data_IF_318294755055
#
_entry.id   IF_318294755055
#
_cell.length_a   1.000
_cell.length_b   1.000
_cell.length_c   1.000
_cell.angle_alpha   90.00
_cell.angle_beta   90.00
_cell.angle_gamma   90.00
#
_symmetry.space_group_name_H-M   'P 1'
#
loop_
_entity.id
_entity.type
_entity.pdbx_description
1 polymer ?
#
# COMPACT_ATOMS: atom_id res chain seq x y z
N UNK A 1 5.09 13.88 -21.17
CA UNK A 1 5.85 13.26 -20.14
C UNK A 1 5.56 11.57 -21.52
N UNK A 2 7.03 10.99 -20.79
CA UNK A 2 7.16 9.78 -21.64
C UNK A 2 6.57 8.74 -20.44
N UNK A 3 6.67 7.28 -21.38
CA UNK A 3 6.76 6.37 -20.67
C UNK A 3 8.27 6.00 -19.74
N UNK A 4 8.68 5.07 -18.88
CA UNK A 4 9.58 4.93 -18.33
C UNK A 4 9.52 3.61 -17.64
N UNK A 5 11.01 2.66 -17.52
CA UNK A 5 10.24 1.56 -17.03
C UNK A 5 11.15 1.55 -15.38
N UNK A 6 10.20 1.23 -14.42
CA UNK A 6 10.78 1.44 -13.00
C UNK A 6 10.39 0.57 -12.37
N UNK A 7 11.54 -0.45 -11.45
CA UNK A 7 11.35 -0.88 -10.81
C UNK A 7 11.13 -0.73 -8.80
N UNK A 8 10.63 -1.72 -8.24
CA UNK A 8 10.11 -1.29 -6.98
C UNK A 8 12.01 -1.53 -6.43
N UNK A 9 12.11 -0.85 -5.77
CA UNK A 9 13.37 -0.58 -5.05
C UNK A 9 13.58 -0.83 -3.82
N UNK A 10 12.64 -1.02 -2.53
CA UNK A 10 12.81 -0.89 -1.58
C UNK A 10 12.01 -2.27 -0.56
N UNK A 11 12.12 -2.54 -0.04
CA UNK A 11 11.76 -4.26 0.90
C UNK A 11 10.26 -3.72 1.30
N UNK A 12 9.32 -4.73 1.14
CA UNK A 12 8.21 -5.09 2.35
C UNK A 12 8.88 -4.40 3.57
N UNK A 13 7.78 -4.10 4.35
CA UNK A 13 7.72 -3.67 5.78
C UNK A 13 6.62 -4.83 6.44
N UNK A 14 7.11 -5.64 7.44
CA UNK A 14 6.38 -6.78 7.79
C UNK A 14 7.10 -7.40 8.91
N UNK A 15 6.77 -8.54 9.93
CA UNK A 15 7.37 -8.93 10.79
C UNK A 15 6.63 -10.59 10.76
N UNK A 16 6.88 -11.41 11.73
CA UNK A 16 6.59 -12.68 12.04
C UNK A 16 5.17 -12.31 12.84
N UNK A 17 4.83 -11.57 13.28
CA UNK A 17 3.38 -10.77 13.78
C UNK A 17 2.37 -10.26 13.12
N UNK A 18 2.97 -9.67 11.97
CA UNK A 18 2.10 -9.12 10.79
C UNK A 18 0.81 -10.19 10.63
N UNK A 19 -0.25 -9.42 10.67
CA UNK A 19 -1.48 -10.22 10.36
C UNK A 19 -2.85 -9.38 9.53
N UNK A 20 -2.49 -8.11 9.04
CA UNK A 20 -3.16 -7.04 8.30
C UNK A 20 -1.86 -6.94 7.61
N UNK A 21 -2.25 -7.49 5.67
CA UNK A 21 -1.54 -6.50 4.69
C UNK A 21 -1.87 -5.72 4.12
N UNK A 22 -1.34 -4.51 4.06
CA UNK A 22 -2.26 -3.62 2.77
C UNK A 22 -1.32 -3.58 1.70
N UNK A 23 -1.98 -3.39 0.72
CA UNK A 23 -1.16 -3.17 -0.80
C UNK A 23 -1.70 -1.68 -1.29
N UNK A 24 -0.25 -0.94 -1.54
CA UNK A 24 -0.47 -0.06 -2.47
C UNK A 24 -0.41 -0.91 -3.85
N UNK A 25 -0.81 0.51 -4.86
CA UNK A 25 -0.33 -0.40 -7.09
C UNK A 25 1.22 -0.33 -6.92
N UNK A 26 1.91 1.01 -6.72
CA UNK A 26 3.24 1.28 -6.93
C UNK A 26 3.58 2.27 -6.72
N UNK A 27 5.04 2.28 -6.21
CA UNK A 27 5.64 3.60 -5.39
C UNK A 27 5.26 5.08 -6.24
N UNK A 28 5.04 5.83 -5.21
CA UNK A 28 4.99 7.18 -6.17
C UNK A 28 6.22 7.37 -6.42
N UNK A 29 6.89 9.07 -7.09
CA UNK A 29 7.94 9.63 -7.44
C UNK A 29 8.71 10.14 -5.98
N UNK A 30 7.53 10.61 -5.13
CA UNK A 30 8.07 11.18 -4.00
C UNK A 30 8.87 9.34 -3.21
N UNK A 31 7.79 8.49 -3.00
CA UNK A 31 7.77 7.43 -2.34
C UNK A 31 8.92 6.70 -2.97
N UNK A 32 9.74 6.48 -4.18
CA UNK A 32 10.94 6.21 -4.55
C UNK A 32 12.51 7.00 -4.12
N UNK A 33 12.27 8.45 -4.40
CA UNK A 33 12.88 9.38 -3.60
C UNK A 33 13.37 9.08 -2.07
N UNK A 34 12.64 8.70 -1.39
CA UNK A 34 12.22 8.50 0.21
C UNK A 34 13.00 7.17 0.35
N UNK A 35 13.08 6.23 -0.84
CA UNK A 35 12.74 4.60 -0.65
C UNK A 35 11.65 3.95 0.70
N UNK A 36 10.84 4.40 0.47
CA UNK A 36 9.80 4.36 1.68
C UNK A 36 8.31 4.39 1.26
N UNK A 37 7.42 4.56 1.29
CA UNK A 37 5.78 4.43 1.08
C UNK A 37 5.11 5.36 1.81
N UNK A 38 4.20 5.75 0.70
CA UNK A 38 3.18 7.03 0.60
C UNK A 38 4.11 8.41 0.93
N UNK A 39 4.78 8.65 0.56
CA UNK A 39 6.29 9.89 0.82
C UNK A 39 5.68 10.82 0.66
N UNK A 40 4.37 11.22 -0.55
CA UNK A 40 3.97 12.55 -1.00
C UNK A 40 3.07 13.18 0.74
N UNK A 41 3.29 14.48 0.43
CA UNK A 41 3.27 15.02 1.92
C UNK A 41 1.86 15.04 2.21
N UNK A 42 1.04 15.42 0.59
CA UNK A 42 -0.44 15.02 0.93
C UNK A 42 -0.97 13.87 0.80
N UNK A 43 -0.68 12.78 0.85
CA UNK A 43 -1.35 11.19 1.03
C UNK A 43 -1.42 11.36 2.57
N UNK A 44 -2.57 10.88 2.61
CA UNK A 44 -3.39 10.45 3.71
C UNK A 44 -3.00 9.50 4.66
N UNK A 45 -2.41 8.48 3.62
CA UNK A 45 -2.11 7.28 4.34
C UNK A 45 -2.01 6.98 5.76
N UNK A 46 -0.80 7.95 6.05
CA UNK A 46 -0.17 7.98 7.17
C UNK A 46 -1.03 8.61 8.68
N UNK A 47 -1.89 9.47 8.01
CA UNK A 47 -2.76 10.08 8.80
C UNK A 47 -3.99 9.46 9.20
N UNK A 48 -4.53 8.35 8.03
CA UNK A 48 -5.50 7.37 8.50
C UNK A 48 -5.42 6.15 9.37
N UNK A 49 -3.88 5.79 9.81
CA UNK A 49 -3.16 4.89 10.40
C UNK A 49 -3.24 5.77 11.90
N UNK A 50 -2.48 6.69 12.33
CA UNK A 50 -2.40 7.67 12.91
C UNK A 50 -3.97 7.94 13.78
N UNK A 51 -5.01 8.20 13.05
CA UNK A 51 -6.17 8.48 13.59
C UNK A 51 -7.38 7.01 13.85
N UNK A 52 -6.35 5.81 13.74
CA UNK A 52 -7.13 4.41 13.64
C UNK A 52 -6.27 3.93 14.78
N UNK A 53 -5.12 4.17 14.89
CA UNK A 53 -4.17 3.10 16.09
C UNK A 53 -3.92 4.16 16.79
N UNK A 54 -4.77 5.67 16.89
CA UNK A 54 -4.25 6.61 17.85
C UNK A 54 -3.05 7.09 18.57
N UNK A 55 -2.01 6.63 17.67
CA UNK A 55 -0.71 6.98 17.76
C UNK A 55 -0.32 8.01 17.10
N UNK A 56 0.53 9.01 17.35
CA UNK A 56 0.90 10.38 16.98
C UNK A 56 1.28 10.23 15.24
N UNK A 57 1.11 11.36 14.60
CA UNK A 57 1.82 10.71 13.65
C UNK A 57 3.46 11.05 12.89
N UNK A 58 3.36 9.63 12.41
CA UNK A 58 4.63 9.79 11.75
C UNK A 58 5.45 9.97 11.22
N UNK A 59 6.44 10.80 11.45
CA UNK A 59 7.38 11.99 10.42
C UNK A 59 8.33 10.96 9.65
N UNK A 60 9.20 10.39 10.66
CA UNK A 60 10.45 9.21 9.85
C UNK A 60 10.31 8.18 9.54
N UNK A 61 10.86 7.49 8.93
CA UNK A 61 11.35 6.38 8.18
C UNK A 61 11.04 5.29 9.85
N UNK A 62 11.60 5.36 10.33
CA UNK A 62 11.55 4.98 11.97
C UNK A 62 10.61 4.66 12.64
N UNK A 63 10.19 6.19 12.98
CA UNK A 63 8.42 6.25 13.31
C UNK A 63 7.57 5.62 12.76
N UNK A 64 7.62 5.79 10.92
CA UNK A 64 6.64 4.74 10.15
C UNK A 64 6.77 3.30 10.07
N UNK A 65 7.75 2.88 9.95
CA UNK A 65 8.02 1.49 10.38
C UNK A 65 7.62 1.00 12.06
N UNK A 66 8.19 1.68 12.85
CA UNK A 66 7.90 0.70 13.97
C UNK A 66 6.30 1.23 14.43
N UNK A 67 5.55 2.28 13.89
CA UNK A 67 4.17 2.44 13.57
C UNK A 67 3.30 0.84 13.24
N UNK A 68 4.02 0.83 11.74
CA UNK A 68 3.41 -0.92 11.07
C UNK A 68 3.67 -1.77 12.04
N UNK A 69 4.37 -2.04 12.27
CA UNK A 69 4.98 -3.33 13.13
C UNK A 69 3.99 -3.38 14.51
N UNK A 70 4.01 -2.47 15.76
CA UNK A 70 3.57 -2.33 16.46
C UNK A 70 2.03 -2.45 16.58
N UNK A 71 1.62 -1.69 15.34
CA UNK A 71 0.41 -2.66 14.83
C UNK A 71 0.06 -4.03 14.36
N UNK A 72 0.76 -4.67 13.74
CA UNK A 72 0.50 -6.15 13.05
C UNK A 72 0.33 -5.84 11.80
N UNK A 73 0.50 -4.61 10.92
CA UNK A 73 -0.04 -3.78 9.79
C UNK A 73 1.95 -4.54 8.95
N UNK A 74 2.18 -5.85 7.93
CA UNK A 74 2.11 -5.84 6.61
C UNK A 74 2.12 -4.70 5.80
N UNK A 75 3.25 -3.95 4.98
CA UNK A 75 2.74 -3.09 3.95
C UNK A 75 3.90 -3.66 2.59
N UNK A 76 3.06 -3.64 1.19
CA UNK A 76 3.54 -3.71 0.18
C UNK A 76 3.24 -3.03 -1.16
N UNK A 77 3.56 -3.11 -2.41
CA UNK A 77 2.88 -3.41 -3.35
C UNK A 77 2.60 -4.19 -4.25
N UNK A 78 1.26 -3.53 -5.04
CA UNK A 78 0.85 -4.95 -6.38
C UNK A 78 2.21 -5.45 -7.45
N UNK A 79 2.58 -3.88 -7.97
CA UNK A 79 3.75 -4.13 -8.78
C UNK A 79 5.23 -4.24 -7.95
N UNK A 80 5.97 -5.11 -8.81
CA UNK A 80 7.05 -5.19 -8.63
C UNK A 80 8.40 -4.22 -9.60
N UNK A 81 7.37 -4.41 -10.89
CA UNK A 81 8.23 -3.71 -12.12
C UNK A 81 7.13 -3.07 -13.30
N UNK A 82 7.09 -2.09 -13.57
CA UNK A 82 6.32 -1.73 -15.18
C UNK A 82 6.48 -0.32 -15.76
N UNK A 83 6.31 -0.30 -16.54
CA UNK A 83 6.41 0.80 -18.02
C UNK A 83 4.90 1.82 -17.13
N UNK A 84 5.23 3.05 -16.55
CA UNK A 84 4.69 4.24 -16.03
C UNK A 84 4.95 5.29 -16.83
N UNK A 85 4.26 6.76 -16.62
CA UNK A 85 4.39 7.83 -16.83
C UNK A 85 4.26 8.62 -15.34
N UNK A 86 5.11 8.57 -14.99
CA UNK A 86 5.71 9.81 -13.88
C UNK A 86 4.88 8.58 -12.49
N UNK A 87 3.92 9.19 -12.03
CA UNK A 87 3.22 8.02 -10.65
C UNK A 87 1.80 7.80 -11.41
N UNK A 88 1.47 7.81 -12.19
CA UNK A 88 -0.14 7.95 -13.03
C UNK A 88 -0.44 6.21 -12.95
N UNK A 89 -1.14 5.88 -11.92
CA UNK A 89 -1.74 5.00 -12.52
C UNK A 89 -2.79 4.36 -13.15
N UNK A 90 -3.07 5.31 -13.84
CA UNK A 90 -4.05 4.89 -15.34
C UNK A 90 -2.79 4.74 -16.49
N UNK A 91 -1.42 4.95 -15.85
CA UNK A 91 -0.94 4.46 -17.38
C UNK A 91 -0.06 3.82 -16.82
N UNK A 92 0.19 2.64 -16.27
CA UNK A 92 0.77 1.27 -16.01
C UNK A 92 0.57 0.05 -16.54
N UNK A 93 1.32 -0.21 -17.10
CA UNK A 93 1.18 -0.92 -18.47
C UNK A 93 2.98 -2.14 -18.22
N UNK A 94 3.12 -3.61 -18.79
CA UNK A 94 3.72 -4.36 -18.73
C UNK A 94 4.22 -4.83 -17.73
N UNK A 95 3.36 -4.95 -16.82
CA UNK A 95 3.68 -5.39 -14.86
C UNK A 95 4.08 -6.45 -14.99
N UNK A 96 5.36 -6.10 -14.10
CA UNK A 96 5.48 -7.69 -13.30
C UNK A 96 5.08 -7.53 -11.44
N UNK A 97 4.13 -8.98 -11.37
CA UNK A 97 3.72 -8.48 -10.32
C UNK A 97 4.52 -8.42 -9.06
N UNK A 98 4.43 -7.93 -7.66
CA UNK A 98 5.22 -8.22 -6.69
C UNK A 98 5.48 -9.44 -6.04
N UNK A 99 6.26 -10.62 -5.54
CA UNK A 99 6.45 -11.74 -4.60
C UNK A 99 5.44 -12.01 -3.21
N UNK A 100 4.17 -11.57 -3.91
CA UNK A 100 3.21 -11.33 -2.27
C UNK A 100 3.84 -12.53 -1.55
N UNK A 101 3.15 -13.68 -2.14
CA UNK A 101 3.74 -15.11 -1.28
C UNK A 101 4.72 -15.49 -0.37
N UNK A 102 5.67 -14.26 -0.45
CA UNK A 102 6.57 -14.41 -0.16
C UNK A 102 6.38 -13.70 1.74
N UNK A 103 5.33 -12.67 2.18
CA UNK A 103 4.74 -12.59 3.31
C UNK A 103 4.40 -13.08 3.68
N UNK A 104 3.17 -13.67 2.73
CA UNK A 104 2.26 -15.14 3.51
C UNK A 104 2.78 -15.91 4.06
N UNK A 105 4.09 -16.64 3.30
CA UNK A 105 4.76 -17.87 4.25
C UNK A 105 5.51 -17.17 5.67
N UNK A 106 5.64 -15.92 6.04
CA UNK A 106 6.28 -15.40 6.94
C UNK A 106 5.72 -15.01 7.79
N UNK A 107 4.20 -14.58 7.64
CA UNK A 107 3.59 -13.92 8.73
C UNK A 107 2.23 -14.48 8.73
N UNK A 108 1.36 -14.64 9.54
CA UNK A 108 -0.02 -14.74 9.76
C UNK A 108 -0.67 -14.02 9.33
N UNK A 109 -0.83 -13.56 8.15
CA UNK A 109 -1.55 -12.91 7.39
C UNK A 109 -3.30 -12.86 7.20
N UNK A 110 -3.85 -12.60 7.92
CA UNK A 110 -5.73 -12.86 7.82
C UNK A 110 -6.20 -12.10 7.03
N UNK A 111 -6.02 -11.09 6.07
CA UNK A 111 -6.43 -10.02 6.11
C UNK A 111 -5.45 -9.78 4.58
N UNK A 112 -5.30 -9.22 3.31
CA UNK A 112 -5.50 -8.33 2.76
C UNK A 112 -5.95 -6.98 1.98
N UNK A 113 -5.93 -6.15 1.89
CA UNK A 113 -6.41 -4.70 1.99
C UNK A 113 -5.45 -4.11 1.08
N UNK A 114 -6.66 -3.84 -0.47
CA UNK A 114 -5.67 -2.81 -1.15
C UNK A 114 -5.96 -1.58 -1.55
N UNK A 115 -5.36 -0.71 -1.34
CA UNK A 115 -5.21 0.79 -1.50
C UNK A 115 -5.58 1.62 -2.71
N UNK A 116 -6.73 1.56 -3.25
CA UNK A 116 -7.27 2.35 -4.69
C UNK A 116 -7.71 1.24 -5.93
N UNK A 117 -8.20 1.87 -6.25
CA UNK A 117 -9.14 1.12 -7.55
C UNK A 117 -8.34 0.19 -8.59
N UNK A 118 -6.72 1.23 -8.25
CA UNK A 118 -5.68 0.66 -9.83
C UNK A 118 -5.05 -0.82 -9.05
N UNK A 119 -4.58 -0.37 -8.20
CA UNK A 119 -3.95 -1.63 -7.11
C UNK A 119 -4.87 -2.52 -6.68
N UNK A 120 -6.41 -2.80 -6.69
CA UNK A 120 -7.41 -3.86 -6.47
C UNK A 120 -7.34 -4.43 -8.08
N UNK A 121 -7.37 -4.05 -9.35
CA UNK A 121 -7.33 -4.69 -10.29
C UNK A 121 -6.49 -5.19 -10.99
N UNK A 122 -5.16 -4.73 -10.54
CA UNK A 122 -3.65 -4.97 -10.73
C UNK A 122 -3.82 -6.21 -9.67
N UNK A 123 -4.11 -6.64 -8.60
CA UNK A 123 -3.96 -7.47 -7.62
C UNK A 123 -4.99 -8.68 -8.21
N UNK A 124 -6.25 -8.62 -8.77
CA UNK A 124 -7.39 -9.30 -8.74
C UNK A 124 -6.64 -10.38 -10.15
N UNK A 125 -6.12 -9.02 -11.07
CA UNK A 125 -5.47 -10.06 -12.65
C UNK A 125 -4.52 -11.00 -11.99
N UNK A 126 -3.47 -10.06 -11.80
CA UNK A 126 -2.18 -10.80 -11.64
C UNK A 126 -1.37 -11.66 -10.32
N UNK A 127 -2.49 -11.24 -9.21
CA UNK A 127 -1.32 -11.99 -7.78
C UNK A 127 -2.67 -12.83 -7.14
N UNK A 128 -3.74 -12.49 -7.17
CA UNK A 128 -4.77 -13.27 -6.22
C UNK A 128 -5.06 -14.76 -6.75
N UNK A 129 -4.87 -15.20 -7.97
CA UNK A 129 -4.12 -16.88 -8.12
C UNK A 129 -3.48 -17.36 -7.85
N UNK A 130 -1.89 -16.74 -7.36
CA UNK A 130 -0.95 -17.20 -6.92
C UNK A 130 -1.00 -16.80 -5.19
N UNK A 131 -1.43 -16.05 -4.98
CA UNK A 131 -1.68 -15.79 -3.24
C UNK A 131 -2.65 -16.76 -2.84
N UNK A 132 -4.35 -16.98 -3.92
CA UNK A 132 -5.10 -17.33 -2.97
C UNK A 132 -6.29 -16.70 -2.07
N UNK A 133 -5.81 -15.88 -2.06
CA UNK A 133 -6.44 -15.04 -1.23
C UNK A 133 -7.47 -13.49 -1.89
N UNK A 134 -8.69 -13.81 -1.52
CA UNK A 134 -9.20 -12.44 -1.67
C UNK A 134 -8.91 -11.14 -1.12
N UNK A 135 -8.98 -9.92 -1.56
CA UNK A 135 -8.24 -8.70 -1.10
C UNK A 135 -9.61 -7.54 -0.86
N UNK A 136 -9.75 -7.43 0.06
CA UNK A 136 -10.74 -6.14 0.49
C UNK A 136 -10.44 -4.67 0.00
N UNK A 137 -10.74 -3.74 -0.73
CA UNK A 137 -11.05 -3.26 -1.66
C UNK A 137 -10.82 -1.72 -1.21
N UNK A 138 -10.11 -0.76 -0.51
CA UNK A 138 -10.11 0.29 0.31
C UNK A 138 -10.18 1.48 -0.97
N UNK A 139 -11.01 2.50 -0.52
CA UNK A 139 -10.76 4.16 -1.33
C UNK A 139 -9.19 4.47 -1.15
N UNK A 140 -8.74 4.75 -2.05
CA UNK A 140 -7.27 5.70 -2.25
C UNK A 140 -7.41 6.60 -1.15
N UNK A 141 -5.78 6.36 -0.59
CA UNK A 141 -5.57 7.67 0.32
C UNK A 141 -5.01 8.18 -0.35
N UNK A 142 -4.42 8.74 -2.06
CA UNK A 142 -3.89 9.20 -2.35
C UNK A 142 -4.75 11.21 -2.62
N UNK A 143 -3.76 11.84 -2.88
CA UNK A 143 -5.00 13.44 -2.71
C UNK A 143 -5.63 13.36 -3.99
N UNK A 144 -5.20 12.47 -5.21
CA UNK A 144 -6.04 12.58 -6.38
C UNK A 144 -7.63 11.98 -5.90
N UNK A 145 -7.52 11.10 -5.03
CA UNK A 145 -8.77 11.12 -4.67
C UNK A 145 -9.57 12.03 -3.72
N UNK A 146 -9.78 12.91 -4.42
CA UNK A 146 -10.60 14.04 -3.85
C UNK A 146 -12.01 14.06 -3.27
N UNK A 147 -13.01 13.26 -3.98
CA UNK A 147 -13.97 12.49 -3.45
C UNK A 147 -14.22 12.30 -1.89
N UNK A 148 -13.03 11.90 -1.70
CA UNK A 148 -12.69 11.31 -0.02
C UNK A 148 -12.09 12.34 0.99
N UNK A 149 -12.64 13.03 1.70
CA UNK A 149 -11.78 13.49 3.16
C UNK A 149 -10.87 12.84 4.01
N UNK A 150 -10.31 12.99 4.70
CA UNK A 150 -9.73 12.68 5.28
C UNK A 150 -10.56 11.40 6.65
N UNK A 151 -11.48 12.47 7.59
CA UNK A 151 -12.51 11.72 8.11
C UNK A 151 -13.08 10.60 7.46
N UNK A 152 -13.63 10.91 6.17
CA UNK A 152 -14.61 9.92 5.61
C UNK A 152 -13.76 8.44 5.09
N UNK A 153 -12.38 8.82 4.97
CA UNK A 153 -11.09 7.78 4.69
C UNK A 153 -11.24 6.93 5.91
N UNK A 154 -10.61 7.54 7.14
CA UNK A 154 -10.39 7.00 8.52
C UNK A 154 -12.07 6.01 8.97
N UNK A 155 -12.60 6.54 8.99
CA UNK A 155 -14.05 5.97 8.98
C UNK A 155 -14.10 4.83 8.34
N UNK A 156 -14.24 4.93 7.00
CA UNK A 156 -14.19 3.56 5.81
C UNK A 156 -13.33 2.53 6.22
N UNK A 157 -12.01 3.01 6.72
CA UNK A 157 -10.80 2.46 6.66
C UNK A 157 -11.27 1.55 8.21
N UNK A 158 -11.46 1.89 9.25
CA UNK A 158 -11.82 1.74 10.30
C UNK A 158 -13.18 0.32 10.66
N UNK A 159 -14.06 0.63 9.20
CA UNK A 159 -15.09 -0.55 9.52
C UNK A 159 -14.49 -1.62 8.76
N UNK A 160 -13.20 -1.62 8.14
CA UNK A 160 -12.49 -2.74 7.38
C UNK A 160 -11.70 -3.06 8.06
N UNK A 161 -10.75 -2.60 8.21
CA UNK A 161 -9.54 -2.97 8.80
C UNK A 161 -9.82 -3.49 10.21
N UNK A 162 -8.85 -5.14 10.31
CA UNK A 162 -8.95 -5.70 11.38
C UNK A 162 -7.85 -5.30 12.61
N UNK A 163 -7.50 -3.93 13.21
CA UNK A 163 -6.67 -3.08 13.62
C UNK A 163 -7.31 -3.55 15.22
#
# INVERSE_FOLDING_TARGET
>A
MKYQHVEHTFEPVFDEKSNVLILGSFPSIKSREEQFYYGHPQNRFWKILSNLTKEKLPITIEEKRAMLLRNHIAIWDVVASCDIIGSSDSSIKNVEPAPINNILKQAPIQRIYVNGGTAYKLYKKYCEKETKREAIKLPSSSPANAAWSLERLTDYWGKELLL
#
